data_IF_298453085919
#
_entry.id   IF_298453085919
#
_cell.length_a   1.000
_cell.length_b   1.000
_cell.length_c   1.000
_cell.angle_alpha   90.00
_cell.angle_beta   90.00
_cell.angle_gamma   90.00
#
_symmetry.space_group_name_H-M   'P 1'
#
loop_
_entity.id
_entity.type
_entity.pdbx_description
1 polymer ?
#
# COMPACT_ATOMS: atom_id res chain seq x y z
N UNK A 1 -12.71 -18.34 -7.39
CA UNK A 1 -12.36 -17.00 -8.13
C UNK A 1 -12.90 -16.24 -6.70
N UNK A 2 -12.41 -15.69 -6.15
CA UNK A 2 -13.12 -14.46 -5.18
C UNK A 2 -13.52 -12.91 -5.84
N UNK A 3 -14.90 -12.35 -6.18
CA UNK A 3 -15.15 -11.60 -7.05
C UNK A 3 -15.01 -10.53 -6.65
N UNK A 4 -14.72 -10.26 -5.54
CA UNK A 4 -13.74 -8.92 -4.96
C UNK A 4 -12.25 -8.67 -4.55
N UNK A 5 -11.76 -9.91 -5.98
CA UNK A 5 -10.60 -9.84 -5.80
C UNK A 5 -10.21 -8.72 -6.83
N UNK A 6 -9.24 -7.99 -7.16
CA UNK A 6 -8.00 -7.24 -8.22
C UNK A 6 -7.90 -8.38 -9.10
N UNK A 7 -7.77 -8.87 -10.17
CA UNK A 7 -7.03 -9.49 -11.30
C UNK A 7 -5.73 -9.55 -11.11
N UNK A 8 -4.90 -8.11 -10.82
CA UNK A 8 -3.56 -7.68 -10.76
C UNK A 8 -3.06 -8.29 -9.42
N UNK A 9 -3.86 -8.83 -8.21
CA UNK A 9 -3.65 -9.51 -7.19
C UNK A 9 -3.16 -10.55 -7.34
N UNK A 10 -3.16 -11.16 -8.23
CA UNK A 10 -2.83 -12.83 -7.98
C UNK A 10 -1.44 -12.76 -9.18
N UNK A 11 -1.00 -11.44 -9.29
CA UNK A 11 0.39 -11.27 -10.42
C UNK A 11 1.11 -10.46 -9.75
N UNK A 12 1.39 -10.27 -8.31
CA UNK A 12 2.12 -9.30 -7.20
C UNK A 12 3.24 -10.12 -6.33
N UNK A 13 3.99 -9.51 -6.00
CA UNK A 13 5.54 -9.96 -5.42
C UNK A 13 5.78 -8.82 -4.64
N UNK A 14 6.04 -8.94 -2.87
CA UNK A 14 6.52 -7.76 -2.41
C UNK A 14 8.33 -7.91 -2.42
N UNK A 15 8.13 -6.94 -2.86
CA UNK A 15 10.43 -7.21 -2.82
C UNK A 15 10.46 -6.60 -0.87
N UNK A 16 11.28 -7.27 -0.13
CA UNK A 16 11.35 -7.12 1.56
C UNK A 16 12.46 -6.78 1.05
N UNK A 17 12.79 -6.69 3.09
CA UNK A 17 14.11 -5.20 2.96
C UNK A 17 15.35 -6.28 2.62
N UNK A 18 15.34 -7.34 2.05
CA UNK A 18 16.74 -8.10 1.49
C UNK A 18 16.64 -7.83 0.40
N UNK A 19 15.58 -7.09 -0.76
CA UNK A 19 15.39 -6.86 -2.16
C UNK A 19 14.86 -8.67 -2.65
N UNK A 20 14.48 -9.62 -1.96
CA UNK A 20 13.91 -10.79 -2.18
C UNK A 20 12.61 -10.22 -2.52
N UNK A 21 11.74 -10.84 -3.74
CA UNK A 21 10.24 -10.95 -4.35
C UNK A 21 9.95 -11.69 -3.44
N UNK A 22 8.74 -11.77 -2.40
CA UNK A 22 8.26 -12.59 -1.44
C UNK A 22 7.11 -12.77 -2.50
N UNK A 23 6.05 -14.15 -2.46
CA UNK A 23 4.52 -14.22 -3.12
C UNK A 23 4.12 -14.13 -1.53
N UNK A 24 2.74 -12.84 -1.52
CA UNK A 24 1.91 -13.02 -0.42
C UNK A 24 1.07 -14.26 -0.30
N UNK A 25 1.18 -14.82 1.30
CA UNK A 25 0.69 -15.79 1.46
C UNK A 25 -1.21 -15.74 2.03
N UNK A 26 -1.40 -14.93 2.15
CA UNK A 26 -3.23 -14.37 2.15
C UNK A 26 -3.45 -13.47 1.96
N UNK A 27 -4.91 -13.07 1.39
CA UNK A 27 -5.57 -12.38 0.44
C UNK A 27 -6.59 -11.83 1.33
N UNK A 28 -6.89 -10.27 1.82
CA UNK A 28 -8.46 -10.08 2.31
C UNK A 28 -8.61 -8.95 1.25
N UNK A 29 -9.50 -9.21 0.41
CA UNK A 29 -10.65 -7.82 -0.68
C UNK A 29 -11.29 -7.21 0.90
N UNK A 30 -11.34 -5.98 0.11
CA UNK A 30 -11.66 -4.74 1.11
C UNK A 30 -13.13 -4.03 0.54
N UNK A 31 -13.41 -4.60 -0.50
CA UNK A 31 -14.59 -4.28 -0.88
C UNK A 31 -14.62 -3.02 -1.89
N UNK A 32 -13.02 -2.51 -2.19
CA UNK A 32 -12.60 -1.80 -3.49
C UNK A 32 -11.97 -2.22 -4.33
N UNK A 33 -11.61 -2.22 -6.05
CA UNK A 33 -11.35 -2.74 -7.27
C UNK A 33 -9.90 -2.05 -7.22
N UNK A 34 -9.16 -1.13 -6.32
CA UNK A 34 -8.32 -0.43 -6.27
C UNK A 34 -7.56 -0.95 -5.52
N UNK A 35 -7.99 -1.41 -4.24
CA UNK A 35 -6.91 -2.27 -3.25
C UNK A 35 -6.76 -3.64 -2.49
N UNK A 36 -6.05 -4.44 -1.91
CA UNK A 36 -5.88 -5.32 -1.62
C UNK A 36 -5.28 -4.97 -0.16
N UNK A 37 -5.51 -5.96 0.59
CA UNK A 37 -4.64 -6.35 2.06
C UNK A 37 -3.79 -7.77 1.28
N UNK A 38 -2.97 -7.51 2.00
CA UNK A 38 -1.85 -9.03 1.88
C UNK A 38 -0.88 -9.35 3.06
N UNK A 39 -0.92 -10.55 3.07
CA UNK A 39 -0.27 -11.14 4.40
C UNK A 39 0.97 -11.14 3.67
N UNK A 40 2.38 -11.46 3.83
CA UNK A 40 3.68 -11.93 3.71
C UNK A 40 4.64 -12.36 4.79
N UNK A 41 4.82 -13.66 4.46
CA UNK A 41 5.78 -14.42 5.44
C UNK A 41 6.82 -13.83 5.98
N UNK A 42 6.80 -13.41 7.19
CA UNK A 42 7.88 -12.42 8.00
C UNK A 42 8.12 -11.47 7.73
N UNK A 43 6.53 -10.69 7.07
CA UNK A 43 6.57 -9.15 7.56
C UNK A 43 5.31 -9.12 8.08
N UNK A 44 5.70 -8.23 8.74
CA UNK A 44 4.55 -7.69 9.78
C UNK A 44 4.20 -6.33 10.08
N UNK A 45 3.24 -5.39 10.22
CA UNK A 45 1.77 -6.17 10.41
C UNK A 45 1.35 -6.50 8.60
N UNK A 46 0.53 -6.54 8.12
CA UNK A 46 -0.10 -7.03 6.86
C UNK A 46 0.41 -5.40 5.75
N UNK A 47 0.26 -5.64 4.48
CA UNK A 47 0.45 -4.92 3.70
C UNK A 47 -0.73 -4.92 3.27
N UNK A 48 -1.10 -3.45 3.11
CA UNK A 48 -1.95 -2.97 2.11
C UNK A 48 -1.27 -2.47 0.69
N UNK A 49 -1.94 -3.21 -0.43
CA UNK A 49 -1.87 -2.76 -1.82
C UNK A 49 -2.59 -1.82 -2.43
N UNK A 50 -2.02 -1.09 -3.19
CA UNK A 50 -2.98 0.06 -3.59
C UNK A 50 -2.55 -0.01 -5.51
N UNK A 51 -4.24 -0.25 -5.91
CA UNK A 51 -3.74 0.28 -7.33
C UNK A 51 -3.88 2.00 -8.02
N UNK A 52 -2.94 2.63 -8.35
CA UNK A 52 -2.78 3.83 -8.61
C UNK A 52 -2.57 4.15 -10.41
N UNK A 53 -2.71 5.25 -10.51
CA UNK A 53 -2.79 5.69 -12.24
C UNK A 53 -0.93 5.63 -12.27
N UNK A 54 -0.39 5.20 -11.15
CA UNK A 54 1.02 5.66 -11.74
C UNK A 54 1.59 4.24 -10.99
N UNK A 55 0.53 3.48 -11.10
CA UNK A 55 0.87 1.87 -10.51
C UNK A 55 0.65 1.40 -9.34
N UNK A 56 1.52 0.51 -9.23
CA UNK A 56 0.83 -0.20 -8.07
C UNK A 56 1.81 0.32 -6.91
N UNK A 57 1.11 0.48 -5.58
CA UNK A 57 1.69 1.00 -4.14
C UNK A 57 1.35 -0.20 -2.76
N UNK A 58 2.85 -0.05 -2.42
CA UNK A 58 2.66 -0.95 -1.38
C UNK A 58 3.02 -0.39 0.45
N UNK A 59 2.28 -0.56 1.18
CA UNK A 59 2.41 0.47 2.21
C UNK A 59 2.14 -0.58 3.54
N UNK A 60 2.94 -0.19 4.29
CA UNK A 60 2.63 -1.42 5.91
C UNK A 60 0.65 -1.13 6.17
N UNK A 61 -0.06 -1.59 6.31
CA UNK A 61 -1.85 -1.52 6.48
C UNK A 61 -1.86 -1.31 8.05
N UNK A 62 -0.90 0.47 8.52
CA UNK A 62 -1.03 0.35 10.05
C UNK A 62 -0.60 2.06 9.92
N UNK A 63 -1.34 2.72 10.56
CA UNK A 63 -1.47 3.82 10.85
C UNK A 63 -0.42 4.28 11.72
N UNK A 64 0.74 5.25 11.62
CA UNK A 64 1.61 5.69 12.54
C UNK A 64 1.20 6.39 13.43
N UNK A 65 -0.19 6.51 13.61
CA UNK A 65 -0.43 7.59 15.08
C UNK A 65 -1.18 6.82 16.18
N UNK A 66 -1.83 5.68 16.08
CA UNK A 66 -2.21 4.75 16.85
C UNK A 66 -2.51 3.37 16.44
N UNK A 67 -1.95 2.84 15.46
CA UNK A 67 -1.17 1.65 15.09
C UNK A 67 -2.90 1.30 14.48
N UNK A 68 -3.91 2.11 13.96
CA UNK A 68 -5.11 1.65 13.49
C UNK A 68 -4.85 1.35 12.01
N UNK A 69 -5.73 -0.08 11.83
CA UNK A 69 -5.55 -0.54 10.06
C UNK A 69 -6.06 0.73 9.05
N UNK A 70 -5.78 0.45 8.07
CA UNK A 70 -5.63 1.53 6.71
C UNK A 70 -6.67 1.20 5.72
N UNK A 71 -7.56 -0.24 6.33
CA UNK A 71 -8.36 -0.89 5.06
C UNK A 71 -9.49 0.20 4.37
N UNK A 72 -10.54 0.94 5.41
CA UNK A 72 -11.34 2.10 5.41
C UNK A 72 -10.79 3.20 4.71
N UNK A 73 -9.54 3.63 4.90
CA UNK A 73 -8.96 4.65 4.44
C UNK A 73 -8.95 5.18 2.85
N UNK A 74 -9.66 6.36 3.28
CA UNK A 74 -9.97 7.33 1.79
C UNK A 74 -8.75 7.78 1.27
N UNK A 75 -8.56 6.89 -0.55
CA UNK A 75 -7.35 7.66 -1.12
C UNK A 75 -7.77 8.82 -2.01
N UNK A 76 -6.65 9.78 -1.99
CA UNK A 76 -6.81 11.27 -2.08
C UNK A 76 -5.50 11.48 -2.84
N UNK A 77 -5.66 12.68 -3.73
CA UNK A 77 -4.84 13.32 -4.18
C UNK A 77 -4.53 14.57 -3.81
N UNK A 78 -3.08 14.50 -2.73
CA UNK A 78 -2.82 16.21 -2.37
C UNK A 78 -1.87 16.68 -3.06
N UNK A 79 -1.69 18.16 -2.95
CA UNK A 79 -0.41 18.94 -3.38
C UNK A 79 0.57 18.76 -2.06
N UNK A 80 1.30 18.37 -1.96
CA UNK A 80 2.32 18.80 -0.72
C UNK A 80 2.83 20.02 -1.10
N UNK A 81 3.11 20.46 0.13
CA UNK A 81 3.68 22.17 0.17
C UNK A 81 5.68 21.68 -0.10
N UNK A 82 6.34 20.89 -0.47
CA UNK A 82 7.35 20.34 -0.53
C UNK A 82 7.63 18.90 -1.29
N UNK A 83 7.12 19.14 -2.51
CA UNK A 83 7.06 18.92 -4.24
C UNK A 83 6.18 17.75 -4.12
N UNK A 84 5.60 17.94 -5.72
CA UNK A 84 5.13 17.62 -6.61
C UNK A 84 3.05 17.55 -6.71
N UNK A 85 2.45 18.48 -7.49
CA UNK A 85 0.92 18.36 -7.44
C UNK A 85 1.39 16.77 -8.26
N UNK A 86 0.01 15.91 -7.52
CA UNK A 86 0.06 14.44 -8.26
C UNK A 86 0.58 13.40 -6.83
N UNK A 87 0.32 13.57 -6.12
CA UNK A 87 1.07 12.49 -4.77
C UNK A 87 -0.53 11.74 -4.23
N UNK A 88 0.01 10.52 -4.77
CA UNK A 88 -0.88 9.75 -4.07
C UNK A 88 -1.14 9.23 -2.42
N UNK A 89 -1.74 9.95 -1.33
CA UNK A 89 -2.22 9.84 -0.57
C UNK A 89 -3.27 9.16 0.00
N UNK A 90 -3.23 8.54 1.35
CA UNK A 90 -4.30 7.91 2.34
C UNK A 90 -4.54 8.44 3.46
N UNK A 91 -5.66 8.50 3.63
CA UNK A 91 -6.53 9.12 4.69
C UNK A 91 -6.88 7.81 5.42
N UNK A 92 -6.35 7.81 6.77
CA UNK A 92 -6.48 7.44 8.06
C UNK A 92 -7.96 7.17 8.37
N UNK A 93 -8.91 6.38 8.15
CA UNK A 93 -10.23 6.47 9.09
C UNK A 93 -10.47 6.98 10.47
N UNK A 94 -9.34 6.37 11.32
CA UNK A 94 -10.30 6.80 12.42
C UNK A 94 -9.56 8.70 13.05
N UNK A 95 -8.69 8.87 12.42
CA UNK A 95 -8.73 10.41 12.86
C UNK A 95 -7.92 11.60 11.91
N UNK A 96 -8.13 11.02 10.41
CA UNK A 96 -7.89 11.59 9.51
C UNK A 96 -6.29 11.81 9.12
N UNK A 97 -5.58 11.57 9.11
CA UNK A 97 -3.74 11.71 9.24
C UNK A 97 -3.78 11.22 7.96
N UNK A 98 -2.76 12.42 6.69
CA UNK A 98 -2.85 11.84 5.78
C UNK A 98 -1.13 11.24 5.19
N UNK A 99 -1.01 10.13 4.37
CA UNK A 99 0.35 9.65 4.41
C UNK A 99 -0.08 9.30 3.18
N UNK A 100 1.73 9.80 2.29
CA UNK A 100 1.83 9.44 1.24
C UNK A 100 2.31 7.98 0.67
N UNK A 101 1.71 7.62 -0.25
CA UNK A 101 1.88 6.10 -0.28
C UNK A 101 3.34 5.56 -1.48
N UNK A 102 4.20 6.87 -1.48
CA UNK A 102 5.82 6.48 -1.99
C UNK A 102 6.72 6.42 -0.81
N UNK A 103 6.40 7.53 0.09
CA UNK A 103 7.46 7.65 0.95
C UNK A 103 6.69 7.47 2.86
N UNK A 104 5.46 7.08 2.40
CA UNK A 104 5.14 6.87 4.20
C UNK A 104 5.00 7.94 5.01
N UNK A 105 5.51 9.46 5.03
CA UNK A 105 5.35 10.28 5.50
C UNK A 105 3.80 11.06 5.38
N UNK A 106 3.98 11.74 6.01
CA UNK A 106 2.36 12.74 6.40
C UNK A 106 2.54 13.53 5.38
N UNK A 107 1.55 13.67 4.54
CA UNK A 107 1.71 14.81 3.18
C UNK A 107 1.86 16.28 3.61
N UNK A 108 1.44 16.42 5.05
CA UNK A 108 1.37 18.15 5.00
C UNK A 108 1.91 18.75 5.80
N UNK A 109 3.28 17.65 6.53
CA UNK A 109 4.90 17.86 7.41
C UNK A 109 6.31 17.44 6.31
N UNK A 110 5.82 16.70 5.86
CA UNK A 110 6.56 15.54 4.77
C UNK A 110 7.70 15.38 5.95
N UNK A 111 7.61 15.02 7.47
CA UNK A 111 8.43 14.78 8.24
C UNK A 111 7.55 14.37 9.84
N UNK A 112 8.75 13.23 10.03
CA UNK A 112 7.85 12.56 11.17
C UNK A 112 8.54 10.80 11.23
N UNK A 113 7.50 10.49 11.87
CA UNK A 113 7.33 9.37 12.05
C UNK A 113 7.06 8.57 10.55
N UNK A 114 7.55 7.28 9.78
CA UNK A 114 7.05 6.96 8.23
C UNK A 114 6.17 5.72 8.35
N UNK A 115 5.38 5.27 7.55
CA UNK A 115 4.90 3.77 7.23
C UNK A 115 5.88 3.34 6.35
N UNK A 116 6.46 1.79 6.91
CA UNK A 116 6.95 1.14 6.09
C UNK A 116 6.32 1.18 4.22
N UNK A 117 6.70 1.46 3.78
CA UNK A 117 6.40 1.18 1.93
C UNK A 117 7.61 0.11 1.48
N UNK A 118 7.03 -0.51 0.68
CA UNK A 118 7.62 -2.11 -0.14
C UNK A 118 7.26 -1.72 -1.50
N UNK A 119 8.23 -2.18 -2.18
CA UNK A 119 8.32 -2.04 -3.53
C UNK A 119 7.89 -3.23 -4.15
N UNK A 120 6.29 -3.02 -5.17
CA UNK A 120 5.86 -4.33 -6.04
C UNK A 120 5.99 -4.53 -6.93
N UNK A 121 6.30 -6.13 -7.21
CA UNK A 121 7.27 -6.64 -8.57
C UNK A 121 5.60 -7.31 -8.83
N UNK A 122 5.66 -6.98 -10.69
CA UNK A 122 5.07 -7.96 -11.54
C UNK A 122 5.50 -9.45 -11.57
N UNK A 123 4.90 -10.61 -10.99
CA UNK A 123 5.33 -12.23 -11.32
C UNK A 123 5.45 -11.70 -12.68
N UNK A 124 6.61 -12.50 -12.95
CA UNK A 124 7.25 -12.73 -14.55
C UNK A 124 6.54 -14.07 -14.59
N UNK A 125 5.40 -14.03 -16.08
CA UNK A 125 5.29 -15.37 -16.51
C UNK A 125 6.22 -15.97 -16.62
N UNK A 126 6.12 -17.69 -16.34
CA UNK A 126 7.10 -18.37 -16.53
C UNK A 126 7.05 -18.61 -17.99
N UNK A 127 8.70 -18.25 -18.07
CA UNK A 127 8.66 -18.70 -19.95
C UNK A 127 8.28 -19.64 -20.36
N UNK A 128 7.81 -20.14 -21.61
CA UNK A 128 7.30 -21.02 -22.09
C UNK A 128 8.44 -21.94 -22.57
#
# INVERSE_FOLDING_TARGET
>A
MNPDRPEWADSIEIVNAEGVAVTPTSWRPLGHDDRVAVTVSGIEPEILVVSTDEGLRAIANVCIHRGFALDAATLLTEHDENHRSGTTCIKCPLHGLILSLDTGLACRTGKGQRIPTFEVAMQTPPDK
#
